data_IF_901335107936
#
_entry.id   IF_901335107936
#
_cell.length_a   1.000
_cell.length_b   1.000
_cell.length_c   1.000
_cell.angle_alpha   90.00
_cell.angle_beta   90.00
_cell.angle_gamma   90.00
#
_symmetry.space_group_name_H-M   'P 1'
#
loop_
_entity.id
_entity.type
_entity.pdbx_description
1 polymer ?
#
# COMPACT_ATOMS: atom_id res chain seq x y z
N UNK A 1 -34.16 -15.76 29.62
CA UNK A 1 -32.59 -16.07 29.36
C UNK A 1 -32.29 -15.70 27.69
N UNK A 2 -31.77 -15.24 27.25
CA UNK A 2 -32.22 -15.04 26.01
C UNK A 2 -31.33 -16.35 24.96
N UNK A 3 -31.92 -16.49 24.07
CA UNK A 3 -31.40 -18.28 23.28
C UNK A 3 -30.66 -17.15 22.21
N UNK A 4 -28.93 -17.77 22.76
CA UNK A 4 -27.90 -17.01 21.19
C UNK A 4 -28.02 -18.65 20.20
N UNK A 5 -28.47 -18.22 18.99
CA UNK A 5 -28.46 -19.13 17.68
C UNK A 5 -27.55 -19.46 17.71
N UNK A 6 -26.67 -20.62 17.64
CA UNK A 6 -25.91 -21.21 17.03
C UNK A 6 -25.13 -21.01 15.51
N UNK A 7 -25.91 -20.49 14.80
CA UNK A 7 -26.06 -20.42 13.33
C UNK A 7 -25.10 -19.18 12.68
N UNK A 8 -24.71 -18.47 13.39
CA UNK A 8 -24.01 -17.20 13.24
C UNK A 8 -22.16 -17.60 13.30
N UNK A 9 -21.82 -18.65 14.41
CA UNK A 9 -20.87 -18.82 14.72
C UNK A 9 -19.90 -19.24 13.56
N UNK A 10 -20.83 -20.16 12.20
CA UNK A 10 -20.15 -21.00 11.50
C UNK A 10 -19.52 -19.45 10.36
N UNK A 11 -20.32 -18.29 10.18
CA UNK A 11 -20.47 -18.09 9.15
C UNK A 11 -19.35 -16.58 9.48
N UNK A 12 -19.41 -16.22 10.73
CA UNK A 12 -18.27 -15.46 10.87
C UNK A 12 -16.62 -15.80 10.71
N UNK A 13 -16.67 -17.57 10.63
CA UNK A 13 -15.38 -17.55 10.33
C UNK A 13 -15.34 -18.25 9.06
N UNK A 14 -16.00 -18.24 8.43
CA UNK A 14 -15.99 -18.18 6.71
C UNK A 14 -15.56 -16.93 6.15
N UNK A 15 -16.27 -15.67 6.79
CA UNK A 15 -16.34 -14.64 6.45
C UNK A 15 -14.98 -13.73 6.91
N UNK A 16 -14.36 -14.25 7.97
CA UNK A 16 -13.09 -13.82 8.53
C UNK A 16 -11.75 -14.70 7.91
N UNK A 17 -12.32 -15.90 7.25
CA UNK A 17 -11.28 -16.94 6.42
C UNK A 17 -11.07 -15.90 5.15
N UNK A 18 -12.20 -15.66 4.56
CA UNK A 18 -12.89 -15.02 2.98
C UNK A 18 -11.83 -13.54 3.22
N UNK A 19 -12.29 -12.99 4.32
CA UNK A 19 -11.49 -11.24 4.57
C UNK A 19 -10.22 -11.34 4.47
N UNK A 20 -9.66 -12.55 5.33
CA UNK A 20 -8.28 -12.06 5.43
C UNK A 20 -7.35 -12.94 4.54
N UNK A 21 -8.08 -13.98 3.52
CA UNK A 21 -7.70 -13.92 1.94
C UNK A 21 -7.58 -12.41 1.26
N UNK A 22 -8.65 -11.86 0.89
CA UNK A 22 -9.11 -10.66 0.44
C UNK A 22 -8.18 -9.79 0.34
N UNK A 23 -7.44 -9.80 1.66
CA UNK A 23 -6.18 -8.49 2.34
C UNK A 23 -4.86 -9.03 2.00
N UNK A 24 -4.70 -10.64 2.00
CA UNK A 24 -3.55 -11.06 1.38
C UNK A 24 -3.39 -10.52 0.19
N UNK A 25 -4.37 -10.47 -0.94
CA UNK A 25 -4.27 -10.23 -2.05
C UNK A 25 -3.67 -8.89 -2.17
N UNK A 26 -4.93 -8.54 -1.29
CA UNK A 26 -4.40 -6.70 -1.39
C UNK A 26 -3.15 -6.08 -0.73
N UNK A 27 -2.19 -6.92 0.05
CA UNK A 27 -0.92 -6.85 0.49
C UNK A 27 -0.37 -7.24 -0.54
N UNK A 28 -0.83 -7.97 -1.26
CA UNK A 28 0.78 -8.12 -2.63
C UNK A 28 0.40 -7.10 -3.65
N UNK A 29 -0.34 -6.57 -3.83
CA UNK A 29 -0.26 -5.43 -4.87
C UNK A 29 0.36 -4.25 -4.03
N UNK A 30 0.71 -3.92 -2.49
CA UNK A 30 1.49 -2.74 -2.47
C UNK A 30 2.85 -3.42 -2.32
N UNK A 31 3.23 -4.47 -2.54
CA UNK A 31 4.18 -4.83 -2.35
C UNK A 31 4.84 -5.20 -3.63
N UNK A 32 4.06 -5.55 -4.81
CA UNK A 32 4.66 -5.23 -5.99
C UNK A 32 4.98 -3.77 -6.56
N UNK A 33 4.30 -2.68 -5.71
CA UNK A 33 4.56 -1.32 -6.47
C UNK A 33 5.75 -1.30 -5.85
N UNK A 34 6.53 -1.65 -4.11
CA UNK A 34 7.30 -1.44 -3.80
C UNK A 34 8.59 -1.82 -4.46
N UNK A 35 8.01 -3.56 -4.81
CA UNK A 35 9.20 -4.05 -5.32
C UNK A 35 9.78 -3.24 -6.80
N UNK A 36 8.96 -2.64 -7.74
CA UNK A 36 9.02 -1.67 -8.69
C UNK A 36 9.67 -0.13 -8.62
N UNK A 37 9.23 0.30 -7.17
CA UNK A 37 9.88 1.46 -7.21
C UNK A 37 11.29 0.95 -6.24
N UNK A 38 11.91 0.11 -5.75
CA UNK A 38 13.16 -0.84 -5.59
C UNK A 38 13.70 -0.88 -6.54
N UNK A 39 13.15 -1.77 -7.98
CA UNK A 39 14.06 -1.99 -8.92
C UNK A 39 14.45 -0.74 -9.79
N UNK A 40 13.37 0.30 -9.37
CA UNK A 40 14.07 1.31 -10.44
C UNK A 40 15.34 2.31 -9.62
N UNK A 41 14.92 2.38 -8.41
CA UNK A 41 16.42 3.14 -7.43
C UNK A 41 17.96 2.39 -7.66
N UNK A 42 17.32 1.07 -7.74
CA UNK A 42 18.70 0.33 -8.25
C UNK A 42 19.00 0.21 -9.77
N UNK A 43 18.46 0.56 -10.50
CA UNK A 43 18.61 1.22 -11.94
C UNK A 43 19.36 2.26 -12.27
N UNK A 44 18.59 3.34 -11.20
CA UNK A 44 19.47 4.68 -11.11
C UNK A 44 20.33 4.62 -10.46
N UNK A 45 20.93 3.75 -8.98
CA UNK A 45 21.90 3.81 -8.68
C UNK A 45 23.63 2.79 -9.25
N UNK A 46 23.23 1.79 -10.59
CA UNK A 46 23.66 1.08 -11.00
C UNK A 46 24.28 1.86 -12.11
N UNK A 47 23.52 3.13 -12.75
CA UNK A 47 23.61 4.37 -14.03
C UNK A 47 24.35 5.00 -13.24
N UNK A 48 25.03 5.55 -11.85
CA UNK A 48 25.48 6.04 -11.32
C UNK A 48 25.00 8.05 -11.77
N UNK A 49 23.36 8.24 -11.40
CA UNK A 49 22.74 8.58 -11.65
C UNK A 49 23.23 9.84 -9.73
N UNK A 50 23.36 11.01 -9.95
CA UNK A 50 23.80 11.78 -9.02
C UNK A 50 22.18 11.69 -8.06
N UNK A 51 22.97 11.23 -6.31
CA UNK A 51 21.46 11.34 -5.39
C UNK A 51 21.06 12.61 -5.24
N UNK A 52 21.48 13.71 -5.74
CA UNK A 52 20.41 14.81 -5.90
C UNK A 52 19.00 15.15 -6.92
N UNK A 53 19.70 13.96 -8.09
CA UNK A 53 18.88 13.72 -9.18
C UNK A 53 17.77 12.60 -8.61
N UNK A 54 18.29 11.44 -8.05
CA UNK A 54 17.60 10.57 -7.69
C UNK A 54 16.29 10.73 -6.16
N UNK A 55 16.68 12.10 -5.78
CA UNK A 55 15.47 12.36 -4.87
C UNK A 55 14.27 13.19 -5.57
N UNK A 56 14.79 13.85 -6.27
CA UNK A 56 14.40 14.58 -7.07
C UNK A 56 12.76 13.95 -7.97
N UNK A 57 13.69 13.19 -8.43
CA UNK A 57 12.80 11.87 -9.26
C UNK A 57 11.83 11.19 -8.54
N UNK A 58 12.17 10.43 -7.15
CA UNK A 58 11.45 10.16 -6.35
C UNK A 58 10.44 10.96 -5.47
N UNK A 59 10.91 12.72 -5.06
CA UNK A 59 9.83 13.50 -4.70
C UNK A 59 8.71 13.66 -5.69
N UNK A 60 8.88 13.35 -6.98
CA UNK A 60 7.87 13.39 -8.17
C UNK A 60 7.28 11.82 -7.82
N UNK A 61 7.84 10.79 -8.26
CA UNK A 61 7.07 9.75 -8.23
C UNK A 61 6.01 9.97 -6.77
N UNK A 62 6.21 10.35 -5.83
CA UNK A 62 5.72 9.69 -4.65
C UNK A 62 4.60 11.10 -4.85
N UNK A 63 4.89 12.02 -5.30
CA UNK A 63 3.74 13.45 -5.05
C UNK A 63 2.81 12.73 -6.60
N UNK A 64 3.15 11.98 -7.56
CA UNK A 64 2.35 11.53 -8.28
C UNK A 64 1.18 10.25 -7.71
N UNK A 65 2.29 9.50 -6.77
CA UNK A 65 1.05 8.89 -6.08
C UNK A 65 -0.21 9.29 -5.09
N UNK A 66 0.30 10.40 -4.79
CA UNK A 66 -0.55 11.14 -3.67
C UNK A 66 -1.57 11.46 -4.57
N UNK A 67 -1.21 12.52 -5.72
CA UNK A 67 -2.48 12.71 -6.39
C UNK A 67 -3.61 12.04 -7.24
N UNK A 68 -2.78 10.79 -7.77
CA UNK A 68 -3.33 9.51 -8.14
C UNK A 68 -4.63 8.86 -7.06
N UNK A 69 -4.14 8.77 -5.91
CA UNK A 69 -5.05 7.95 -4.62
C UNK A 69 -6.09 9.59 -4.44
N UNK A 70 -5.63 10.57 -4.26
CA UNK A 70 -6.73 11.46 -4.08
C UNK A 70 -7.65 11.79 -5.08
N UNK A 71 -7.10 11.79 -6.23
CA UNK A 71 -8.22 11.70 -6.95
C UNK A 71 -9.12 10.77 -7.18
N UNK A 72 -8.26 9.53 -6.90
CA UNK A 72 -9.29 8.01 -6.67
C UNK A 72 -10.34 8.04 -6.10
N UNK A 73 -9.93 9.04 -4.72
CA UNK A 73 -10.79 9.09 -3.38
C UNK A 73 -12.11 9.70 -3.77
N UNK A 74 -11.44 11.10 -4.32
CA UNK A 74 -12.53 12.35 -4.66
C UNK A 74 -13.61 12.04 -5.82
N UNK A 75 -13.04 11.70 -6.97
CA UNK A 75 -13.72 11.52 -7.96
C UNK A 75 -15.12 9.77 -7.38
N UNK A 76 -14.73 8.83 -7.16
CA UNK A 76 -15.41 7.27 -6.75
C UNK A 76 -15.62 7.83 -5.10
N UNK A 77 -16.97 7.33 -4.96
CA UNK A 77 -17.55 7.74 -3.90
C UNK A 77 -17.59 6.18 -3.39
N UNK A 78 -17.63 4.99 -3.95
CA UNK A 78 -17.12 3.51 -3.56
C UNK A 78 -15.66 2.85 -2.96
N UNK A 79 -14.61 4.05 -3.24
CA UNK A 79 -13.95 4.38 -2.70
C UNK A 79 -13.26 4.86 -1.29
N UNK A 80 -14.33 5.50 -0.81
CA UNK A 80 -14.58 6.13 0.79
C UNK A 80 -15.55 5.20 1.36
N UNK A 81 -14.43 4.34 1.76
CA UNK A 81 -14.85 3.32 3.21
C UNK A 81 -13.96 3.01 4.48
N UNK A 82 -14.20 2.50 5.20
CA UNK A 82 -13.50 2.02 6.76
C UNK A 82 -12.30 1.36 6.29
N UNK A 83 -12.70 0.37 4.90
CA UNK A 83 -11.40 -0.93 4.81
C UNK A 83 -10.62 -0.35 3.46
N UNK A 84 -11.34 0.77 2.53
CA UNK A 84 -10.35 1.27 1.78
C UNK A 84 -9.25 2.34 2.30
N UNK A 85 -9.90 2.89 3.73
CA UNK A 85 -8.86 3.73 4.42
C UNK A 85 -8.01 2.93 5.25
N UNK A 86 -8.20 1.40 5.44
CA UNK A 86 -7.10 0.64 6.00
C UNK A 86 -6.29 0.13 5.29
N UNK A 87 -6.92 0.09 4.13
CA UNK A 87 -5.82 -0.54 2.72
C UNK A 87 -5.05 0.54 2.42
N UNK A 88 -5.32 1.54 1.86
CA UNK A 88 -4.25 2.83 1.59
C UNK A 88 -3.33 3.26 2.68
N UNK A 89 -3.56 3.20 4.11
CA UNK A 89 -2.98 3.24 5.47
C UNK A 89 -2.04 2.14 5.13
N UNK A 90 -2.10 0.61 4.68
CA UNK A 90 -1.09 -0.18 4.86
C UNK A 90 -0.14 0.28 3.80
N UNK A 91 -0.66 0.53 2.45
CA UNK A 91 0.38 0.64 1.77
C UNK A 91 0.71 1.56 1.81
N UNK A 92 0.52 2.88 2.35
CA UNK A 92 0.87 4.29 2.03
C UNK A 92 2.56 3.84 3.35
N UNK A 93 2.40 2.69 4.76
CA UNK A 93 3.41 2.63 5.49
C UNK A 93 4.29 1.31 5.12
N UNK A 94 4.31 0.70 4.12
CA UNK A 94 4.94 -0.17 3.43
C UNK A 94 5.82 1.27 2.48
N UNK A 95 5.53 1.86 1.97
CA UNK A 95 6.17 3.41 0.92
C UNK A 95 7.34 3.76 2.01
N UNK A 96 6.61 4.03 3.18
CA UNK A 96 7.40 4.95 4.25
C UNK A 96 8.58 3.68 4.64
N UNK A 97 7.83 2.53 5.11
CA UNK A 97 9.03 1.83 5.48
C UNK A 97 9.99 1.65 4.40
N UNK A 98 9.94 1.24 3.04
CA UNK A 98 10.45 1.57 1.94
C UNK A 98 11.92 3.06 2.00
N UNK A 99 10.99 4.01 2.27
CA UNK A 99 11.71 5.36 2.01
C UNK A 99 12.64 5.15 3.42
N UNK A 100 12.68 4.59 4.44
CA UNK A 100 13.38 4.53 5.72
C UNK A 100 14.94 3.66 4.97
N UNK A 101 14.72 2.63 4.66
CA UNK A 101 15.27 1.31 4.00
C UNK A 101 16.30 2.31 2.93
N UNK A 102 15.64 2.74 2.47
CA UNK A 102 16.40 3.77 0.67
C UNK A 102 17.26 4.74 1.08
N UNK A 103 16.90 5.64 2.64
CA UNK A 103 17.84 6.68 2.78
C UNK A 103 18.95 6.38 3.59
N UNK A 104 18.72 5.49 4.24
CA UNK A 104 19.86 4.53 4.91
C UNK A 104 21.19 4.54 3.57
N UNK A 105 20.98 4.02 2.16
CA UNK A 105 21.39 3.96 1.25
C UNK A 105 21.82 4.84 0.35
N UNK A 106 21.15 6.10 0.39
CA UNK A 106 21.18 7.49 -0.75
C UNK A 106 21.81 8.52 0.11
N UNK A 107 22.22 8.42 1.33
CA UNK A 107 22.69 9.47 2.21
C UNK A 107 23.83 8.89 2.50
#
# INVERSE_FOLDING_TARGET
APRISRANLLVGNVVALTSAASQNILTDHWQEIVNNIERFLNMLKSNNISPFLVRKIFAQIFSFINVQLFNSLLLRRECCSFSNGEYVKAGLSELEQWCYKATEEVV
#
